data_IF_439640891235
#
_entry.id   IF_439640891235
#
_cell.length_a   1.000
_cell.length_b   1.000
_cell.length_c   1.000
_cell.angle_alpha   90.00
_cell.angle_beta   90.00
_cell.angle_gamma   90.00
#
_symmetry.space_group_name_H-M   'P 1'
#
loop_
_entity.id
_entity.type
_entity.pdbx_description
1 polymer ?
#
# COMPACT_ATOMS: atom_id res chain seq x y z
N UNK A 1 7.21 9.06 -11.48
CA UNK A 1 7.84 8.05 -10.97
C UNK A 1 6.75 6.64 -11.25
N UNK A 2 5.51 7.33 -10.51
CA UNK A 2 4.14 6.67 -10.56
C UNK A 2 3.91 6.01 -11.53
N UNK A 3 3.53 6.78 -12.98
CA UNK A 3 3.59 6.81 -14.27
C UNK A 3 4.56 5.99 -14.86
N UNK A 4 5.52 6.00 -14.63
CA UNK A 4 6.92 4.94 -14.81
C UNK A 4 6.16 3.60 -14.01
N UNK A 5 5.81 3.51 -13.36
CA UNK A 5 5.70 1.88 -12.39
C UNK A 5 4.36 1.67 -13.21
N UNK A 6 3.29 2.58 -13.52
CA UNK A 6 2.05 2.13 -14.55
C UNK A 6 2.43 1.21 -15.58
N UNK A 7 3.26 2.15 -16.52
CA UNK A 7 3.79 1.85 -17.63
C UNK A 7 4.56 0.43 -17.46
N UNK A 8 5.93 0.69 -16.55
CA UNK A 8 6.61 -0.72 -16.55
C UNK A 8 6.03 -2.12 -16.56
N UNK A 9 5.07 -1.60 -15.31
CA UNK A 9 4.37 -3.36 -15.00
C UNK A 9 3.16 -3.41 -15.73
N UNK A 10 2.56 -2.81 -16.69
CA UNK A 10 1.10 -2.58 -17.32
C UNK A 10 0.45 -2.73 -15.74
N UNK A 11 0.40 -2.12 -14.98
CA UNK A 11 -0.35 -1.76 -13.81
C UNK A 11 -2.05 -2.41 -13.86
N UNK A 12 -2.18 -1.10 -15.24
CA UNK A 12 -3.87 -0.63 -15.48
C UNK A 12 -4.36 -1.03 -16.79
N UNK A 13 -3.35 -2.43 -17.38
CA UNK A 13 -4.04 -3.26 -18.37
C UNK A 13 -5.42 -4.27 -18.21
N UNK A 14 -6.14 -3.97 -18.60
CA UNK A 14 -7.51 -4.61 -18.63
C UNK A 14 -8.46 -4.22 -16.88
N UNK A 15 -7.76 -2.76 -16.45
CA UNK A 15 -8.72 -2.59 -15.52
C UNK A 15 -9.61 -2.21 -16.16
N UNK A 16 -11.19 -1.50 -15.70
CA UNK A 16 -12.02 -0.96 -16.02
C UNK A 16 -12.54 -0.21 -14.57
N UNK A 17 -12.42 -0.72 -13.64
CA UNK A 17 -12.85 -0.12 -12.38
C UNK A 17 -11.27 -0.10 -11.19
N UNK A 18 -10.81 0.95 -10.38
CA UNK A 18 -9.85 0.67 -9.84
C UNK A 18 -10.63 1.10 -8.17
N UNK A 19 -10.21 0.16 -7.45
CA UNK A 19 -10.20 -0.05 -5.87
C UNK A 19 -8.84 0.74 -5.42
N UNK A 20 -9.27 1.61 -4.39
CA UNK A 20 -7.72 2.64 -3.60
C UNK A 20 -7.82 1.68 -2.20
N UNK A 21 -7.21 1.32 -1.70
CA UNK A 21 -7.08 1.02 -0.47
C UNK A 21 -6.40 2.04 0.40
N UNK A 22 -7.67 3.24 0.94
CA UNK A 22 -7.23 4.09 1.70
C UNK A 22 -7.69 4.15 2.98
N UNK A 23 -6.50 3.91 3.60
CA UNK A 23 -5.69 3.86 5.28
C UNK A 23 -5.77 4.91 6.07
N UNK A 24 -5.60 6.22 4.78
CA UNK A 24 -6.01 7.79 5.60
C UNK A 24 -4.66 8.70 6.26
N UNK A 25 -3.56 7.50 5.99
CA UNK A 25 -2.33 7.73 6.32
C UNK A 25 -1.64 8.25 5.12
N UNK A 26 -0.38 9.28 4.84
CA UNK A 26 0.66 9.97 3.81
C UNK A 26 0.69 9.11 2.28
N UNK A 27 0.82 7.66 2.63
CA UNK A 27 1.21 6.75 1.66
C UNK A 27 0.21 6.55 0.90
N UNK A 28 -1.45 6.18 1.60
CA UNK A 28 -2.91 6.19 1.04
C UNK A 28 -3.50 7.25 0.29
N UNK A 29 -2.75 8.56 1.06
CA UNK A 29 -3.28 9.34 0.40
C UNK A 29 -2.44 10.06 -0.88
N UNK A 30 -1.39 9.55 -0.73
CA UNK A 30 -0.50 10.31 -2.27
C UNK A 30 -0.81 9.27 -2.98
N UNK A 31 -1.19 8.00 -3.13
CA UNK A 31 -1.53 6.96 -4.44
C UNK A 31 -2.94 7.76 -4.60
N UNK A 32 -3.71 8.05 -3.71
CA UNK A 32 -5.15 8.51 -4.05
C UNK A 32 -5.40 9.66 -5.09
N UNK A 33 -4.04 10.67 -4.72
CA UNK A 33 -4.10 11.97 -5.32
C UNK A 33 -3.16 11.92 -6.97
N UNK A 34 -2.23 10.93 -6.69
CA UNK A 34 -1.57 10.67 -7.74
C UNK A 34 -2.46 10.07 -8.65
N UNK A 35 -3.42 8.86 -8.34
CA UNK A 35 -4.21 8.35 -9.19
C UNK A 35 -5.11 9.02 -10.06
N UNK A 36 -5.53 9.88 -9.29
CA UNK A 36 -6.77 10.96 -9.78
C UNK A 36 -6.13 11.72 -10.62
N UNK A 37 -4.73 12.38 -10.45
CA UNK A 37 -3.97 13.65 -11.37
C UNK A 37 -3.40 12.37 -12.70
N UNK A 38 -3.12 11.58 -12.90
CA UNK A 38 -2.98 10.75 -13.85
C UNK A 38 -4.14 9.77 -15.06
N UNK A 39 -5.10 9.12 -14.38
CA UNK A 39 -5.94 8.73 -15.06
C UNK A 39 -6.59 9.73 -16.16
N UNK A 40 -6.79 9.12 -16.78
CA UNK A 40 -7.48 10.44 -18.15
C UNK A 40 -6.50 11.05 -19.00
N UNK A 41 -5.21 11.01 -18.53
CA UNK A 41 -4.37 12.16 -19.08
C UNK A 41 -3.20 11.24 -19.23
N UNK A 42 -3.15 10.12 -20.17
CA UNK A 42 -2.06 9.51 -21.04
C UNK A 42 -2.16 8.08 -20.60
N UNK A 43 -3.55 7.62 -19.79
CA UNK A 43 -4.11 6.69 -19.55
C UNK A 43 -5.43 6.78 -19.63
N UNK A 44 -5.73 5.40 -19.61
CA UNK A 44 -7.94 5.24 -19.59
C UNK A 44 -8.23 6.44 -18.26
N UNK A 45 -9.14 6.62 -18.55
CA UNK A 45 -10.12 7.40 -17.33
C UNK A 45 -10.69 6.00 -16.77
N UNK A 46 -10.27 5.29 -15.95
CA UNK A 46 -10.68 4.03 -15.01
C UNK A 46 -11.38 4.96 -13.66
N UNK A 47 -12.75 4.91 -13.55
CA UNK A 47 -13.59 4.89 -12.38
C UNK A 47 -12.28 4.46 -10.99
N UNK A 48 -12.81 5.71 -10.25
CA UNK A 48 -12.22 5.36 -9.12
C UNK A 48 -12.78 5.28 -7.29
N UNK A 49 -12.37 4.08 -7.07
CA UNK A 49 -13.28 3.60 -5.69
C UNK A 49 -12.31 3.67 -4.17
N UNK A 50 -12.46 4.39 -3.42
CA UNK A 50 -11.71 4.44 -2.37
C UNK A 50 -12.33 3.54 -1.13
N UNK A 51 -11.77 2.54 -0.59
CA UNK A 51 -12.38 1.51 0.14
C UNK A 51 -11.86 2.41 1.74
N UNK A 52 -12.30 2.23 2.59
CA UNK A 52 -11.55 2.56 4.00
C UNK A 52 -12.05 1.26 4.93
N UNK A 53 -10.95 1.08 5.71
CA UNK A 53 -11.35 -0.07 6.73
C UNK A 53 -11.19 0.87 8.05
N UNK A 54 -12.41 1.22 8.92
CA UNK A 54 -12.15 1.79 10.06
C UNK A 54 -12.15 0.75 10.75
N UNK A 55 -12.02 1.15 12.24
CA UNK A 55 -12.18 0.26 13.94
C UNK A 55 -11.37 1.33 14.94
N UNK A 56 -11.57 0.44 16.28
CA UNK A 56 -11.37 0.82 17.00
C UNK A 56 -9.71 0.97 17.73
N UNK A 57 -8.98 -0.20 16.90
CA UNK A 57 -7.82 -0.42 16.89
C UNK A 57 -6.90 -1.00 15.27
N UNK A 58 -7.65 -0.03 14.52
CA UNK A 58 -7.37 -0.48 12.87
C UNK A 58 -5.68 1.04 12.78
N UNK A 59 -4.96 0.11 11.76
CA UNK A 59 -4.26 1.03 11.49
C UNK A 59 -5.07 2.36 10.76
N UNK A 60 -5.20 3.80 11.11
CA UNK A 60 -5.88 4.80 10.75
C UNK A 60 -7.33 4.50 12.02
N UNK A 61 -6.96 3.92 13.32
CA UNK A 61 -7.92 4.54 14.41
C UNK A 61 -7.57 5.80 14.68
N UNK A 62 -8.89 6.65 14.54
CA UNK A 62 -8.42 8.09 15.30
C UNK A 62 -8.24 8.90 13.46
N UNK A 63 -8.19 8.43 12.58
CA UNK A 63 -8.85 8.75 11.17
C UNK A 63 -9.87 9.38 11.39
N UNK A 64 -10.52 10.83 10.91
CA UNK A 64 -11.77 11.55 11.17
C UNK A 64 -12.27 10.54 9.78
N UNK A 65 -13.24 10.16 9.60
CA UNK A 65 -13.80 9.29 8.43
C UNK A 65 -14.74 10.34 7.38
N UNK A 66 -15.19 11.31 8.36
CA UNK A 66 -15.55 12.73 7.45
C UNK A 66 -14.57 13.00 6.58
N UNK A 67 -13.56 13.34 7.47
CA UNK A 67 -12.20 14.02 6.25
C UNK A 67 -11.75 13.16 5.09
N UNK A 68 -11.66 12.09 5.06
CA UNK A 68 -11.66 11.06 3.87
C UNK A 68 -12.67 11.11 3.01
N UNK A 69 -13.64 11.30 3.09
CA UNK A 69 -15.03 11.39 2.98
C UNK A 69 -15.23 12.49 2.05
N UNK A 70 -14.33 13.94 2.58
CA UNK A 70 -14.75 15.20 1.73
C UNK A 70 -13.55 15.38 1.39
N UNK A 71 -12.17 14.91 1.53
CA UNK A 71 -11.33 14.53 0.28
C UNK A 71 -11.73 13.66 -1.18
N UNK A 72 -12.69 12.69 -0.61
CA UNK A 72 -13.40 11.81 -1.94
C UNK A 72 -14.36 12.50 -2.16
N UNK A 73 -15.29 13.33 -2.10
CA UNK A 73 -16.13 13.97 -2.39
C UNK A 73 -15.79 15.56 -3.21
N UNK A 74 -15.09 15.79 -2.99
CA UNK A 74 -13.81 16.66 -3.65
C UNK A 74 -13.01 16.43 -4.82
N UNK A 75 -12.96 15.61 -4.91
CA UNK A 75 -12.14 14.41 -6.09
C UNK A 75 -13.05 13.77 -7.12
N UNK A 76 -14.10 13.96 -6.47
CA UNK A 76 -15.66 13.05 -7.42
C UNK A 76 -14.69 11.29 -7.70
N UNK A 77 -14.72 11.07 -6.05
CA UNK A 77 -14.44 9.61 -5.97
C UNK A 77 -15.39 8.78 -4.78
N UNK A 78 -15.81 7.63 -5.76
CA UNK A 78 -16.60 7.17 -4.50
C UNK A 78 -15.51 6.59 -3.70
N UNK A 79 -16.61 6.91 -2.19
CA UNK A 79 -15.97 6.62 -0.80
C UNK A 79 -16.91 5.36 -0.14
N UNK A 80 -16.39 4.67 0.60
CA UNK A 80 -16.74 3.58 0.44
C UNK A 80 -16.27 3.00 1.86
N UNK A 81 -16.83 2.37 3.31
CA UNK A 81 -16.28 2.27 4.46
C UNK A 81 -16.64 1.37 5.03
N UNK A 82 -15.67 0.19 5.55
CA UNK A 82 -15.82 -0.64 6.27
C UNK A 82 -15.27 -0.72 7.38
N UNK A 83 -16.18 -1.40 8.19
CA UNK A 83 -15.50 -1.61 10.35
C UNK A 83 -14.95 -2.96 10.38
N UNK A 84 -13.86 -2.72 10.95
CA UNK A 84 -12.88 -4.13 11.30
C UNK A 84 -13.76 -4.38 12.53
N UNK A 85 -14.03 -5.56 12.81
CA UNK A 85 -14.52 -5.72 14.54
C UNK A 85 -13.41 -6.77 14.96
N UNK A 86 -12.08 -6.30 15.05
CA UNK A 86 -11.33 -6.85 15.92
C UNK A 86 -10.78 -5.90 16.99
N UNK A 87 -10.91 -7.25 18.38
CA UNK A 87 -10.71 -6.85 19.80
C UNK A 87 -9.00 -6.70 20.08
N UNK A 88 -9.05 -5.87 20.75
CA UNK A 88 -7.48 -5.49 21.22
C UNK A 88 -6.76 -6.91 21.98
N UNK A 89 -7.39 -7.87 22.56
CA UNK A 89 -7.05 -8.98 23.35
C UNK A 89 -6.91 -9.84 22.56
N UNK A 90 -7.20 -9.95 20.94
CA UNK A 90 -6.41 -10.88 20.47
C UNK A 90 -5.91 -10.03 19.05
N UNK A 91 -5.52 -8.48 19.16
CA UNK A 91 -5.02 -7.98 17.90
C UNK A 91 -3.23 -8.45 17.77
N UNK A 92 -2.95 -8.60 16.82
CA UNK A 92 -2.01 -9.14 16.34
C UNK A 92 -1.87 -8.35 14.94
N UNK A 93 -0.84 -7.94 14.43
CA UNK A 93 -0.36 -7.14 13.05
C UNK A 93 -0.84 -7.63 12.13
N UNK A 94 -0.37 -9.68 12.11
CA UNK A 94 -0.60 -10.36 11.00
C UNK A 94 -2.42 -9.99 10.40
N UNK A 95 -3.18 -10.90 11.46
CA UNK A 95 -4.32 -10.99 11.63
C UNK A 95 -4.69 -9.59 11.90
N UNK A 96 -4.73 -8.46 11.69
CA UNK A 96 -5.21 -7.48 11.64
C UNK A 96 -5.05 -7.22 10.33
N UNK A 97 -3.91 -6.95 9.56
CA UNK A 97 -3.90 -6.78 8.09
C UNK A 97 -4.32 -7.65 7.24
N UNK A 98 -4.61 -9.01 7.37
CA UNK A 98 -4.89 -10.19 6.33
C UNK A 98 -6.63 -9.69 6.48
N UNK A 99 -7.53 -9.34 7.81
CA UNK A 99 -8.77 -9.05 8.22
C UNK A 99 -9.02 -7.79 6.98
N UNK A 100 -8.58 -6.72 7.36
CA UNK A 100 -8.39 -5.69 6.62
C UNK A 100 -8.76 -5.60 5.04
N UNK A 101 -7.49 -6.03 4.54
CA UNK A 101 -7.05 -7.11 2.78
C UNK A 101 -8.34 -7.53 2.76
N UNK A 102 -9.13 -8.41 3.60
CA UNK A 102 -9.98 -9.29 3.24
C UNK A 102 -11.65 -8.11 2.99
N UNK A 103 -11.79 -7.56 3.71
CA UNK A 103 -13.12 -6.64 3.91
C UNK A 103 -12.56 -5.62 2.95
N UNK A 104 -11.43 -5.28 2.64
CA UNK A 104 -11.03 -4.38 1.26
C UNK A 104 -11.71 -4.93 0.22
N UNK A 105 -10.92 -6.59 0.17
CA UNK A 105 -11.30 -7.12 -1.37
C UNK A 105 -12.75 -7.57 -1.58
N UNK A 106 -13.57 -7.52 -0.24
CA UNK A 106 -14.86 -7.80 -0.23
C UNK A 106 -15.94 -7.26 -1.18
N UNK A 107 -15.45 -5.64 -0.23
CA UNK A 107 -16.00 -4.38 -0.68
C UNK A 107 -15.86 -3.58 -1.79
N UNK A 108 -14.42 -4.42 -2.61
CA UNK A 108 -14.26 -4.10 -4.13
C UNK A 108 -15.00 -5.31 -5.05
N UNK A 109 -15.15 -6.44 -4.71
CA UNK A 109 -15.76 -7.47 -5.35
C UNK A 109 -17.50 -6.94 -5.52
N UNK A 110 -17.80 -6.48 -4.65
CA UNK A 110 -19.33 -6.01 -4.39
C UNK A 110 -19.75 -5.01 -5.21
N UNK A 111 -18.88 -4.63 -5.78
CA UNK A 111 -19.15 -3.49 -6.78
C UNK A 111 -18.70 -3.45 -8.03
N UNK A 112 -18.52 -4.91 -8.43
CA UNK A 112 -17.32 -5.32 -9.70
C UNK A 112 -16.11 -5.08 -9.93
N UNK A 113 -15.38 -4.83 -8.70
CA UNK A 113 -13.67 -4.25 -9.04
C UNK A 113 -12.54 -5.23 -8.44
N UNK A 114 -12.25 -5.50 -9.56
CA UNK A 114 -11.03 -6.86 -8.85
C UNK A 114 -9.83 -6.55 -9.41
N UNK A 115 -9.33 -5.08 -9.42
CA UNK A 115 -8.17 -4.34 -9.16
C UNK A 115 -8.06 -3.65 -7.87
N UNK A 116 -7.03 -3.92 -7.00
CA UNK A 116 -7.31 -2.85 -5.68
C UNK A 116 -5.51 -2.46 -5.61
N UNK A 117 -5.57 -0.84 -5.99
CA UNK A 117 -4.21 -0.09 -5.45
C UNK A 117 -4.12 0.30 -4.16
N UNK A 118 -2.39 -0.87 -3.57
CA UNK A 118 -2.15 -0.19 -2.23
C UNK A 118 -1.24 0.75 -2.43
N UNK A 119 -0.91 1.51 -1.16
CA UNK A 119 0.08 2.61 -1.30
C UNK A 119 1.72 2.18 -0.68
N UNK A 120 2.11 0.83 -0.81
CA UNK A 120 3.11 0.54 -0.74
C UNK A 120 4.29 1.28 -1.57
N UNK A 121 5.38 1.83 -1.21
CA UNK A 121 6.42 2.38 -1.85
C UNK A 121 7.84 1.64 -1.77
N UNK A 122 8.60 2.01 -2.41
CA UNK A 122 10.32 1.75 -2.73
C UNK A 122 10.74 0.72 -0.92
N UNK A 123 10.72 1.73 -0.36
CA UNK A 123 11.25 1.57 0.96
C UNK A 123 10.39 -0.04 2.04
N UNK A 124 9.09 0.43 1.64
CA UNK A 124 8.26 -1.21 2.30
C UNK A 124 8.45 -2.08 1.59
N UNK A 125 8.98 -2.01 0.22
CA UNK A 125 9.19 -3.38 -0.73
C UNK A 125 11.13 -3.76 0.18
N UNK A 126 11.72 -3.04 0.45
CA UNK A 126 12.92 -2.99 0.76
C UNK A 126 13.05 -3.67 2.17
N UNK A 127 12.16 -3.21 3.54
CA UNK A 127 11.97 -3.78 4.59
C UNK A 127 11.15 -4.84 4.22
N UNK A 128 10.52 -5.46 3.45
CA UNK A 128 9.59 -6.78 3.04
C UNK A 128 10.86 -7.68 2.79
N UNK A 129 11.91 -7.08 1.77
CA UNK A 129 12.80 -8.02 0.96
C UNK A 129 14.00 -8.46 2.60
N UNK A 130 14.46 -7.59 3.42
CA UNK A 130 15.02 -7.96 4.42
C UNK A 130 13.75 -8.69 5.11
N UNK A 131 13.11 -8.54 6.10
CA UNK A 131 12.28 -9.01 6.46
C UNK A 131 12.35 -10.68 6.34
N UNK A 132 11.99 -10.67 5.14
CA UNK A 132 12.08 -12.36 4.39
C UNK A 132 12.68 -13.09 4.48
N UNK A 133 13.84 -12.24 3.82
CA UNK A 133 15.66 -12.81 3.83
C UNK A 133 15.75 -13.51 5.72
N UNK A 134 15.99 -12.32 6.26
CA UNK A 134 16.67 -12.93 7.71
C UNK A 134 15.63 -13.32 8.16
N UNK A 135 14.24 -13.63 7.87
CA UNK A 135 13.01 -14.75 8.74
C UNK A 135 12.64 -15.96 8.50
N UNK A 136 12.70 -16.30 6.77
CA UNK A 136 12.48 -16.80 5.78
C UNK A 136 13.21 -17.71 5.25
N UNK A 137 14.46 -16.93 4.96
CA UNK A 137 15.60 -17.18 3.98
C UNK A 137 15.10 -17.19 2.57
N UNK A 138 13.78 -16.67 2.40
CA UNK A 138 13.12 -16.04 1.27
C UNK A 138 12.99 -14.59 0.60
N UNK A 139 13.73 -14.69 -0.89
CA UNK A 139 14.30 -13.67 -1.58
C UNK A 139 13.06 -12.99 -1.66
N UNK A 140 12.02 -12.27 -1.42
CA UNK A 140 10.41 -11.54 -1.56
C UNK A 140 10.39 -10.53 -0.97
N UNK A 141 10.22 -9.30 -1.96
CA UNK A 141 9.60 -8.22 -1.53
C UNK A 141 7.86 -7.73 -1.81
N UNK A 142 8.02 -6.76 -2.22
CA UNK A 142 6.23 -6.15 -2.68
C UNK A 142 6.67 -6.26 -3.99
N UNK A 143 5.69 -7.15 -4.59
CA UNK A 143 5.28 -7.12 -6.18
C UNK A 143 4.64 -6.09 -6.33
N UNK A 144 4.97 -5.66 -7.80
CA UNK A 144 4.26 -4.53 -8.30
C UNK A 144 3.25 -4.92 -8.57
N UNK A 145 2.48 -6.26 -9.50
CA UNK A 145 1.62 -6.87 -9.12
C UNK A 145 1.10 -7.98 -8.65
N UNK A 146 0.24 -8.48 -8.34
CA UNK A 146 -0.08 -9.62 -7.77
C UNK A 146 -1.58 -9.86 -7.50
N UNK A 147 -1.60 -11.27 -8.13
CA UNK A 147 -2.87 -12.10 -8.45
C UNK A 147 -3.28 -12.62 -7.12
N UNK A 148 -4.17 -12.15 -6.55
CA UNK A 148 -4.77 -13.13 -5.15
C UNK A 148 -5.89 -14.41 -5.73
N UNK A 149 -5.59 -15.06 -6.42
CA UNK A 149 -6.69 -16.06 -6.81
C UNK A 149 -7.84 -16.74 -5.97
N UNK A 150 -7.43 -16.90 -4.63
CA UNK A 150 -8.53 -17.11 -3.73
C UNK A 150 -9.05 -15.79 -3.21
N UNK A 151 -9.17 -14.96 -4.03
CA UNK A 151 -10.04 -13.78 -3.42
C UNK A 151 -10.44 -13.37 -4.53
N UNK A 152 -10.40 -14.00 -6.18
CA UNK A 152 -10.37 -13.15 -7.06
C UNK A 152 -10.40 -11.49 -7.79
N UNK A 153 -8.87 -11.50 -6.69
CA UNK A 153 -8.93 -9.62 -6.97
C UNK A 153 -7.00 -9.67 -7.29
N UNK A 154 -6.87 -8.42 -7.93
CA UNK A 154 -5.30 -8.27 -8.22
C UNK A 154 -4.53 -7.01 -7.43
N UNK A 155 -4.29 -7.13 -6.58
CA UNK A 155 -3.11 -5.73 -6.10
C UNK A 155 -2.43 -5.80 -6.96
N UNK A 156 -2.35 -4.38 -7.07
CA UNK A 156 -1.15 -3.46 -7.82
C UNK A 156 -0.42 -2.11 -6.41
N UNK A 157 0.60 -2.10 -7.23
CA UNK A 157 1.60 -0.60 -5.93
C UNK A 157 2.13 0.39 -6.95
N UNK A 158 1.64 1.18 -7.35
CA UNK A 158 1.93 2.13 -8.36
C UNK A 158 2.98 3.13 -7.53
N UNK A 159 2.97 3.01 -6.26
CA UNK A 159 4.37 3.74 -5.71
C UNK A 159 5.11 3.13 -5.61
N UNK A 160 6.01 1.66 -6.04
CA UNK A 160 7.02 1.50 -5.91
C UNK A 160 8.45 1.70 -6.36
N UNK A 161 8.26 2.68 -7.17
CA UNK A 161 9.70 3.47 -7.81
C UNK A 161 9.46 4.73 -6.89
N UNK A 162 8.68 4.92 -5.83
CA UNK A 162 8.72 6.51 -4.77
C UNK A 162 9.50 6.23 -3.58
N UNK A 163 10.37 6.95 -3.20
CA UNK A 163 10.93 6.85 -1.76
C UNK A 163 9.92 7.66 -0.87
N UNK A 164 10.02 6.89 0.30
CA UNK A 164 9.32 7.45 1.43
C UNK A 164 9.35 8.92 1.84
N UNK A 165 10.74 9.62 1.59
CA UNK A 165 11.31 10.86 1.43
C UNK A 165 10.17 11.44 0.73
N UNK A 166 10.23 11.29 -0.13
CA UNK A 166 9.69 11.53 -1.67
C UNK A 166 7.79 11.49 -0.90
N UNK A 167 7.50 10.84 -0.67
CA UNK A 167 6.08 10.62 -0.29
C UNK A 167 6.02 12.37 1.13
N UNK A 168 7.04 11.62 2.18
CA UNK A 168 6.89 12.94 3.23
C UNK A 168 6.42 14.24 2.60
N UNK A 169 7.29 14.79 1.93
CA UNK A 169 7.32 15.67 1.02
C UNK A 169 6.39 16.58 -0.29
N UNK A 170 6.02 15.55 -0.49
CA UNK A 170 4.26 15.53 -1.06
C UNK A 170 3.77 15.85 -0.28
N UNK A 171 3.46 15.02 0.58
CA UNK A 171 2.17 14.80 1.92
C UNK A 171 2.69 16.32 2.74
N UNK A 172 3.46 16.69 2.94
CA UNK A 172 3.95 18.05 4.14
C UNK A 172 3.14 19.03 2.21
N UNK A 173 3.31 19.05 1.50
CA UNK A 173 3.19 20.35 0.35
C UNK A 173 1.66 20.19 0.35
N UNK A 174 0.96 19.24 0.35
CA UNK A 174 -0.41 18.93 0.39
C UNK A 174 -1.33 19.34 2.06
N UNK A 175 -0.50 19.84 2.59
CA UNK A 175 -1.35 19.45 4.13
C UNK A 175 -1.56 18.23 4.80
N UNK A 176 -1.01 17.38 4.34
CA UNK A 176 -1.77 16.32 5.04
C UNK A 176 -1.39 15.50 6.17
N UNK A 177 -1.71 15.56 7.45
CA UNK A 177 -1.65 15.39 8.69
C UNK A 177 -0.87 14.25 9.13
N UNK A 178 0.02 14.22 9.54
CA UNK A 178 0.64 12.82 10.19
C UNK A 178 -0.34 12.27 10.79
N UNK A 179 -0.94 11.50 10.23
CA UNK A 179 -1.44 10.26 11.19
C UNK A 179 -0.82 9.26 11.24
N UNK A 180 -0.20 9.17 12.54
CA UNK A 180 0.89 8.73 13.24
C UNK A 180 -0.58 6.91 13.43
N UNK A 181 0.06 5.87 13.28
CA UNK A 181 -0.53 4.61 13.94
C UNK A 181 -0.42 4.77 15.58
N UNK A 182 -1.39 4.79 15.46
CA UNK A 182 -2.02 4.78 17.04
C UNK A 182 -1.85 3.27 17.93
N UNK A 183 -1.91 2.64 16.95
CA UNK A 183 -1.93 0.75 17.34
C UNK A 183 -0.69 0.50 18.09
N UNK A 184 -0.54 0.49 19.45
CA UNK A 184 0.77 0.12 20.50
C UNK A 184 0.69 -0.82 20.11
N UNK A 185 0.50 -1.97 19.20
CA UNK A 185 1.61 -3.47 18.90
C UNK A 185 2.42 -2.53 17.50
N UNK A 186 2.14 -1.68 16.66
CA UNK A 186 2.23 -1.11 15.61
C UNK A 186 4.08 -0.58 15.55
N UNK A 187 4.12 0.24 16.62
CA UNK A 187 5.00 1.12 17.23
C UNK A 187 6.42 0.33 17.50
N UNK A 188 6.40 -0.65 17.98
CA UNK A 188 7.51 -1.66 17.90
C UNK A 188 7.32 -2.76 17.03
N UNK A 189 7.21 -3.00 15.52
CA UNK A 189 6.90 -3.46 15.09
C UNK A 189 8.45 -4.12 14.19
N UNK A 190 8.78 -4.97 13.32
CA UNK A 190 9.59 -5.47 13.07
C UNK A 190 10.17 -4.65 11.92
N UNK A 191 9.28 -3.89 10.98
CA UNK A 191 9.13 -2.82 10.20
C UNK A 191 10.48 -1.75 10.97
N UNK A 192 10.42 -1.65 12.08
CA UNK A 192 11.15 -0.25 12.37
C UNK A 192 12.10 -0.74 12.84
N UNK A 193 12.36 -2.21 13.06
CA UNK A 193 13.64 -3.10 13.34
C UNK A 193 14.63 -2.66 11.97
N UNK A 194 13.70 -3.33 10.98
CA UNK A 194 14.08 -3.46 9.59
C UNK A 194 14.86 -1.82 9.04
N UNK A 195 14.24 -0.93 9.17
CA UNK A 195 14.45 0.27 8.96
C UNK A 195 15.52 0.78 9.72
N UNK A 196 15.79 0.79 11.08
CA UNK A 196 17.17 1.03 11.80
C UNK A 196 18.21 0.15 11.11
N UNK A 197 18.32 -1.32 10.92
CA UNK A 197 19.34 -1.94 10.21
C UNK A 197 19.62 -1.32 8.64
N UNK A 198 18.60 -1.01 7.97
CA UNK A 198 18.84 -0.10 6.79
C UNK A 198 19.71 0.98 6.79
N UNK A 199 19.20 1.79 7.96
CA UNK A 199 20.17 2.69 7.93
C UNK A 199 21.32 2.33 8.28
N UNK A 200 21.66 1.60 9.35
CA UNK A 200 22.95 1.30 9.66
C UNK A 200 24.23 1.06 8.15
N UNK A 201 23.52 0.20 7.42
CA UNK A 201 23.53 -0.49 6.44
C UNK A 201 24.26 0.47 5.68
N UNK A 202 23.25 1.83 5.49
CA UNK A 202 23.48 2.85 4.32
C UNK A 202 24.55 3.91 4.84
N UNK A 203 24.73 3.71 5.65
CA UNK A 203 26.49 4.49 6.88
C UNK A 203 27.51 2.87 6.28
N UNK A 204 27.62 2.01 5.71
CA UNK A 204 29.05 1.44 5.10
C UNK A 204 28.45 1.37 3.62
N UNK A 205 27.29 1.27 2.95
CA UNK A 205 26.91 0.82 1.57
C UNK A 205 26.20 2.58 1.32
N UNK A 206 26.35 3.60 0.84
CA UNK A 206 25.26 4.61 0.21
C UNK A 206 24.54 3.90 -0.36
N UNK A 207 24.52 3.26 -0.96
CA UNK A 207 23.63 3.22 -2.16
C UNK A 207 22.60 1.85 -2.07
N UNK A 208 23.06 1.18 -0.82
CA UNK A 208 22.74 -0.02 -0.78
C UNK A 208 21.05 0.27 -0.72
N UNK A 209 20.18 1.33 -0.47
CA UNK A 209 18.86 0.90 -0.74
C UNK A 209 18.64 0.48 -2.14
N UNK A 210 19.12 1.47 -2.95
CA UNK A 210 19.09 1.24 -4.30
C UNK A 210 18.92 0.04 -4.79
N UNK A 211 20.43 -0.21 -4.11
CA UNK A 211 20.61 -2.06 -4.84
C UNK A 211 19.56 -3.12 -4.72
N UNK A 212 19.43 -2.98 -3.00
CA UNK A 212 18.03 -3.71 -2.57
C UNK A 212 17.23 -3.66 -3.41
N UNK A 213 16.40 -2.33 -3.80
CA UNK A 213 15.21 -2.41 -4.52
C UNK A 213 15.35 -2.74 -5.92
N UNK A 214 16.78 -2.40 -6.84
CA UNK A 214 16.69 -3.04 -7.55
C UNK A 214 17.15 -4.34 -7.84
N UNK A 215 17.50 -5.13 -7.13
CA UNK A 215 17.71 -6.72 -6.91
C UNK A 215 16.25 -6.93 -6.71
N UNK A 216 15.70 -6.47 -5.76
CA UNK A 216 14.02 -7.23 -5.51
C UNK A 216 13.12 -6.99 -6.95
N UNK A 217 13.26 -6.25 -7.60
CA UNK A 217 12.75 -5.90 -9.16
C UNK A 217 13.23 -7.22 -10.10
N UNK A 218 14.41 -7.03 -10.15
CA UNK A 218 15.30 -8.19 -11.02
C UNK A 218 14.86 -9.49 -10.61
N UNK A 219 15.43 -9.73 -9.35
CA UNK A 219 15.40 -11.11 -9.13
C UNK A 219 14.61 -11.60 -7.71
N UNK A 220 13.11 -10.83 -7.27
CA UNK A 220 12.40 -11.29 -6.17
C UNK A 220 11.72 -12.31 -7.11
N UNK A 221 11.41 -13.17 -5.87
CA UNK A 221 10.43 -14.44 -6.32
C UNK A 221 9.44 -14.30 -6.83
N UNK A 222 9.14 -14.65 -7.82
CA UNK A 222 7.87 -14.95 -8.27
C UNK A 222 6.35 -16.26 -7.33
N UNK A 223 7.05 -16.30 -5.71
CA UNK A 223 6.91 -17.74 -5.32
C UNK A 223 4.98 -17.17 -4.82
N UNK A 224 4.57 -15.78 -4.73
CA UNK A 224 3.20 -15.63 -4.57
C UNK A 224 2.52 -16.22 -5.66
N UNK A 225 2.84 -16.01 -7.04
CA UNK A 225 2.47 -16.47 -8.31
C UNK A 225 2.28 -18.34 -8.45
N UNK A 226 3.17 -18.62 -7.56
CA UNK A 226 3.14 -20.50 -7.73
C UNK A 226 2.38 -21.49 -6.78
N UNK A 227 1.79 -20.94 -6.26
CA UNK A 227 0.60 -21.31 -5.15
C UNK A 227 -0.91 -21.49 -5.96
N UNK A 228 -0.71 -22.21 -7.48
CA UNK A 228 -1.47 -22.73 -7.80
C UNK A 228 -1.90 -24.64 -7.19
#
# INVERSE_FOLDING_TARGET
>A
MCRKALFDYKLLEGVDKLAIALSGGKDSLTLLFMLKAILGKGFADIPLTAIHVGGEFSCGAGVHTAFLKGICDELDIEYVECTSKQKLETLACYSCSRERRKLIFDAAKERGITTVAFGHHRDDSIQTLLMNLLHKAEFVANLPKIPMIDYGVTIIRPLLYITEDAIKEFASMHGFARILCQCPIGQNSMRTKAESLLQEIENIFPNARENLAQASREYGSTKALKRS
#
